data_IF_301464268940
#
_entry.id   IF_301464268940
#
_cell.length_a   1.000
_cell.length_b   1.000
_cell.length_c   1.000
_cell.angle_alpha   90.00
_cell.angle_beta   90.00
_cell.angle_gamma   90.00
#
_symmetry.space_group_name_H-M   'P 1'
#
loop_
_entity.id
_entity.type
_entity.pdbx_description
1 polymer ?
#
# COMPACT_ATOMS: atom_id res chain seq x y z
N UNK A 1 -7.36 -9.75 -9.22
CA UNK A 1 -8.47 -9.88 -9.99
C UNK A 1 -8.51 -10.44 -11.20
N UNK A 2 -8.83 -11.39 -10.79
CA UNK A 2 -8.22 -12.90 -12.26
C UNK A 2 -9.05 -12.99 -13.10
N UNK A 3 -9.82 -11.46 -13.86
CA UNK A 3 -10.23 -11.82 -15.46
C UNK A 3 -9.83 -12.17 -16.22
N UNK A 4 -10.11 -13.10 -17.08
CA UNK A 4 -8.77 -13.66 -18.11
C UNK A 4 -8.60 -12.70 -19.51
N UNK A 5 -9.39 -11.76 -19.46
CA UNK A 5 -9.36 -10.59 -20.34
C UNK A 5 -7.82 -10.06 -19.60
N UNK A 6 -7.01 -9.99 -18.95
CA UNK A 6 -6.01 -9.41 -18.10
C UNK A 6 -4.68 -10.63 -18.25
N UNK A 7 -4.78 -12.08 -19.09
CA UNK A 7 -3.63 -12.33 -18.48
C UNK A 7 -2.65 -12.33 -19.77
N UNK A 8 -2.98 -11.69 -21.15
CA UNK A 8 -1.63 -10.93 -21.76
C UNK A 8 -1.55 -9.86 -21.26
N UNK A 9 -2.06 -8.81 -20.64
CA UNK A 9 -1.29 -7.73 -20.19
C UNK A 9 -0.61 -7.97 -18.88
N UNK A 10 -0.87 -8.78 -17.71
CA UNK A 10 0.11 -9.04 -17.11
C UNK A 10 0.98 -9.52 -17.42
N UNK A 11 1.25 -10.78 -18.06
CA UNK A 11 2.07 -11.49 -18.98
C UNK A 11 3.18 -10.77 -19.55
N UNK A 12 2.88 -9.68 -20.43
CA UNK A 12 3.49 -8.74 -20.69
C UNK A 12 4.17 -7.60 -19.81
N UNK A 13 3.33 -7.04 -19.00
CA UNK A 13 3.85 -6.04 -18.10
C UNK A 13 5.14 -6.36 -17.12
N UNK A 14 4.68 -7.76 -16.90
CA UNK A 14 5.95 -8.33 -16.41
C UNK A 14 7.00 -8.49 -16.51
N UNK A 15 6.96 -8.34 -17.94
CA UNK A 15 8.60 -8.73 -19.68
C UNK A 15 9.21 -7.39 -19.73
N UNK A 16 7.67 -6.73 -20.11
CA UNK A 16 8.35 -5.05 -20.21
C UNK A 16 8.90 -4.40 -19.52
N UNK A 17 8.80 -4.24 -18.38
CA UNK A 17 9.93 -3.49 -16.72
C UNK A 17 10.79 -4.09 -16.93
N UNK A 18 11.40 -5.20 -16.87
CA UNK A 18 12.57 -6.27 -17.25
C UNK A 18 13.32 -5.47 -18.62
N UNK A 19 12.49 -5.61 -19.57
CA UNK A 19 13.22 -4.99 -21.17
C UNK A 19 13.75 -3.75 -20.92
N UNK A 20 12.86 -2.58 -20.05
CA UNK A 20 13.16 -1.34 -20.07
C UNK A 20 14.06 -0.72 -18.65
N UNK A 21 14.27 -1.94 -17.81
CA UNK A 21 15.25 -2.08 -17.05
C UNK A 21 16.99 -2.25 -17.81
N UNK A 22 16.77 -3.35 -18.68
CA UNK A 22 17.60 -3.63 -19.37
C UNK A 22 18.07 -2.55 -20.49
N UNK A 23 17.29 -2.34 -21.15
CA UNK A 23 17.69 -0.84 -22.07
C UNK A 23 18.46 0.25 -21.50
N UNK A 24 17.12 0.81 -20.28
CA UNK A 24 18.38 1.56 -19.13
C UNK A 24 19.59 1.70 -18.93
N UNK A 25 19.94 -0.20 -18.61
CA UNK A 25 21.13 -0.42 -17.74
C UNK A 25 22.14 -0.29 -19.19
N UNK A 26 21.77 -0.97 -20.34
CA UNK A 26 22.95 -0.78 -21.55
C UNK A 26 23.19 0.25 -22.09
N UNK A 27 22.47 1.62 -21.73
CA UNK A 27 22.50 3.13 -22.09
C UNK A 27 23.28 3.72 -21.03
N UNK A 28 23.21 3.35 -19.56
CA UNK A 28 23.83 4.14 -18.29
C UNK A 28 22.72 5.19 -18.03
N UNK A 29 21.84 5.08 -18.55
CA UNK A 29 20.61 5.92 -18.27
C UNK A 29 19.51 5.34 -16.86
N UNK A 30 18.80 6.52 -15.85
CA UNK A 30 17.92 5.87 -15.13
C UNK A 30 16.42 5.82 -16.19
N UNK A 31 16.09 4.82 -15.60
CA UNK A 31 14.83 3.61 -16.52
C UNK A 31 13.93 5.23 -17.11
N UNK A 32 13.79 6.02 -15.99
CA UNK A 32 12.82 7.11 -16.46
C UNK A 32 13.09 7.84 -17.66
N UNK A 33 14.09 8.32 -17.91
CA UNK A 33 14.78 8.94 -19.06
C UNK A 33 14.00 8.15 -20.25
N UNK A 34 14.26 6.67 -20.41
CA UNK A 34 13.22 6.41 -21.63
C UNK A 34 12.13 6.95 -21.70
N UNK A 35 11.15 7.22 -20.34
CA UNK A 35 9.58 7.13 -20.28
C UNK A 35 8.99 9.24 -20.58
N UNK A 36 10.76 9.44 -20.92
CA UNK A 36 10.75 11.12 -21.06
C UNK A 36 10.80 12.01 -19.95
N UNK A 37 12.08 11.33 -19.25
CA UNK A 37 12.18 12.05 -17.91
C UNK A 37 11.62 12.11 -16.85
N UNK A 38 12.65 12.98 -15.19
CA UNK A 38 11.67 12.72 -14.36
C UNK A 38 11.39 14.03 -14.61
N UNK A 39 9.82 14.19 -13.87
CA UNK A 39 9.52 15.24 -13.80
C UNK A 39 9.20 16.18 -12.00
N UNK A 40 9.40 14.82 -11.37
CA UNK A 40 9.83 15.45 -9.94
C UNK A 40 10.96 13.68 -9.44
N UNK A 41 11.90 14.24 -8.42
CA UNK A 41 12.97 13.34 -7.85
C UNK A 41 11.87 12.54 -6.92
N UNK A 42 11.16 12.72 -6.44
CA UNK A 42 10.34 12.22 -5.28
C UNK A 42 8.71 12.08 -5.43
N UNK A 43 8.53 10.55 -4.92
CA UNK A 43 6.86 10.11 -5.47
C UNK A 43 6.14 9.92 -4.18
N UNK A 44 5.17 10.63 -3.84
CA UNK A 44 4.57 10.86 -2.44
C UNK A 44 3.85 9.21 -2.56
N UNK A 45 3.91 8.77 -1.45
CA UNK A 45 2.72 7.22 -1.13
C UNK A 45 2.18 7.73 -0.04
N UNK A 46 0.78 6.65 -0.05
CA UNK A 46 -0.03 6.67 1.63
C UNK A 46 0.36 5.57 1.95
N UNK A 47 0.06 5.63 3.19
CA UNK A 47 0.04 4.75 4.17
C UNK A 47 -1.44 3.90 3.80
N UNK A 48 -1.08 2.92 3.52
CA UNK A 48 -2.54 1.85 3.24
C UNK A 48 -2.95 0.77 4.33
N UNK A 49 -3.45 1.12 5.46
CA UNK A 49 -4.18 0.68 6.38
C UNK A 49 -5.03 -0.52 6.10
N UNK A 50 -5.26 -1.72 7.09
CA UNK A 50 -5.59 -3.10 6.18
C UNK A 50 -6.52 -3.26 7.90
N UNK A 51 -7.74 -3.29 7.88
CA UNK A 51 -8.22 -4.54 8.95
C UNK A 51 -7.44 -5.80 9.01
N UNK A 52 -7.38 -6.62 10.52
CA UNK A 52 -6.39 -7.51 10.35
C UNK A 52 -6.86 -8.23 11.86
N UNK A 53 -6.37 -9.47 11.77
CA UNK A 53 -6.64 -10.13 12.74
C UNK A 53 -4.68 -10.23 13.41
N UNK A 54 -5.11 -10.56 14.82
CA UNK A 54 -3.69 -10.58 15.84
C UNK A 54 -2.78 -11.46 14.91
N UNK A 55 -2.93 -12.84 14.65
CA UNK A 55 -2.41 -13.74 13.62
C UNK A 55 -3.09 -14.54 13.36
N UNK A 56 -2.45 -15.60 11.85
CA UNK A 56 -3.08 -15.89 11.29
C UNK A 56 -3.32 -17.45 12.16
N UNK A 57 -4.82 -18.41 11.42
CA UNK A 57 -5.35 -19.57 12.29
C UNK A 57 -3.88 -20.87 12.06
N UNK A 58 -3.44 -21.13 12.60
CA UNK A 58 -2.47 -22.25 12.77
C UNK A 58 -1.08 -22.41 12.55
N UNK A 59 -0.63 -20.85 12.81
CA UNK A 59 0.46 -20.71 12.18
C UNK A 59 2.10 -21.13 12.85
N UNK A 60 2.71 -21.44 11.60
CA UNK A 60 3.75 -22.12 12.06
C UNK A 60 4.98 -21.11 12.58
N UNK A 61 4.45 -19.75 12.41
CA UNK A 61 5.58 -18.61 12.73
C UNK A 61 5.16 -17.60 13.76
N UNK A 62 5.84 -16.63 14.71
CA UNK A 62 4.70 -15.56 15.71
C UNK A 62 4.26 -15.25 14.95
N UNK A 63 3.12 -14.60 15.74
CA UNK A 63 2.65 -13.35 15.22
C UNK A 63 3.45 -12.21 14.92
N UNK A 64 2.87 -11.52 13.93
CA UNK A 64 3.53 -10.14 13.25
C UNK A 64 3.29 -9.20 14.28
N UNK A 65 4.50 -8.02 14.31
CA UNK A 65 4.26 -6.98 15.57
C UNK A 65 2.98 -6.22 15.59
N UNK A 66 2.03 -6.00 14.54
CA UNK A 66 1.14 -4.84 14.17
C UNK A 66 -0.09 -5.14 15.42
N UNK A 67 -0.22 -6.55 15.90
CA UNK A 67 -1.35 -6.92 16.24
C UNK A 67 -2.17 -6.44 15.83
N UNK A 68 -4.11 -7.12 16.01
CA UNK A 68 -5.20 -6.87 15.85
C UNK A 68 -5.37 -5.11 15.08
N UNK A 69 -5.96 -5.20 14.55
CA UNK A 69 -6.80 -4.16 14.17
C UNK A 69 -8.42 -4.16 13.37
N UNK A 70 -9.39 -4.09 14.14
CA UNK A 70 -10.67 -4.27 14.20
C UNK A 70 -11.12 -3.13 14.50
N UNK A 71 -11.36 -2.16 15.45
CA UNK A 71 -11.42 -1.27 15.92
C UNK A 71 -11.18 0.62 15.72
N UNK A 72 -12.00 1.33 15.81
CA UNK A 72 -10.68 2.99 15.53
C UNK A 72 -9.63 3.27 16.15
N UNK A 73 -9.50 2.89 17.34
CA UNK A 73 -8.47 3.04 18.06
C UNK A 73 -7.18 1.93 17.54
N UNK A 74 -7.27 1.19 17.47
CA UNK A 74 -6.76 0.02 16.14
C UNK A 74 -5.90 0.60 15.01
N UNK A 75 -6.48 0.74 14.22
CA UNK A 75 -6.76 1.64 12.81
C UNK A 75 -5.79 3.44 12.76
N UNK A 76 -6.68 3.66 14.17
CA UNK A 76 -5.43 4.86 14.43
C UNK A 76 -4.00 4.74 14.98
N UNK A 77 -3.63 3.27 15.58
CA UNK A 77 -2.79 3.14 16.14
C UNK A 77 -1.84 2.40 14.54
N UNK A 78 -2.09 1.95 13.60
CA UNK A 78 -1.93 1.19 12.89
C UNK A 78 -1.20 2.34 11.98
N UNK A 79 -2.06 3.34 11.90
CA UNK A 79 -1.83 4.57 11.03
C UNK A 79 -0.43 5.57 11.93
N UNK A 80 -0.76 5.56 12.94
CA UNK A 80 0.28 6.27 13.90
C UNK A 80 1.77 5.63 13.33
N UNK A 81 1.73 4.66 13.75
CA UNK A 81 2.99 3.76 13.61
C UNK A 81 3.37 4.14 11.86
N UNK A 82 2.58 3.91 10.94
CA UNK A 82 3.43 3.99 9.43
C UNK A 82 3.46 5.21 9.41
N UNK A 83 3.17 6.66 9.67
CA UNK A 83 3.46 7.56 9.72
C UNK A 83 4.90 8.10 10.47
N UNK A 84 4.89 7.33 11.71
CA UNK A 84 6.09 7.88 12.08
C UNK A 84 7.05 7.38 11.20
N UNK A 85 6.96 5.79 11.21
CA UNK A 85 8.17 4.78 10.15
C UNK A 85 8.53 5.31 9.02
N UNK A 86 7.67 6.07 7.93
CA UNK A 86 7.82 6.54 6.61
C UNK A 86 7.57 7.63 6.38
N UNK A 87 6.63 8.70 7.25
CA UNK A 87 6.73 9.85 6.81
C UNK A 87 5.47 10.21 5.67
N UNK A 88 4.40 9.18 5.48
CA UNK A 88 3.18 9.27 4.38
C UNK A 88 2.75 10.78 4.82
N UNK A 89 2.15 11.03 4.00
CA UNK A 89 1.32 12.13 3.76
C UNK A 89 -0.17 12.12 3.52
N UNK A 90 -0.59 10.96 3.35
CA UNK A 90 -1.71 10.61 3.06
C UNK A 90 -2.17 9.12 3.14
N UNK A 91 -3.45 8.51 3.81
CA UNK A 91 -3.97 7.98 4.07
C UNK A 91 -5.38 6.78 3.17
N UNK A 92 -5.08 5.66 3.27
CA UNK A 92 -5.74 5.43 2.48
C UNK A 92 -6.30 3.66 3.59
N UNK A 93 -7.57 3.62 3.81
CA UNK A 93 -8.04 2.37 4.30
C UNK A 93 -8.57 1.39 3.61
N UNK A 94 -7.81 0.33 3.18
CA UNK A 94 -8.87 -0.93 2.81
C UNK A 94 -10.28 -1.26 3.03
N UNK A 95 -11.37 -0.68 3.07
CA UNK A 95 -12.92 -1.01 3.41
C UNK A 95 -13.53 -2.41 2.94
N UNK A 96 -14.30 -2.27 2.96
CA UNK A 96 -15.38 -3.33 2.37
C UNK A 96 -14.85 -4.77 3.49
N UNK A 97 -14.57 -4.58 4.36
CA UNK A 97 -14.05 -5.90 5.00
C UNK A 97 -15.01 -6.46 6.28
N UNK A 98 -15.63 -5.11 7.11
CA UNK A 98 -16.17 -4.91 8.26
C UNK A 98 -17.82 -4.34 7.58
N UNK A 99 -18.70 -3.84 8.92
CA UNK A 99 -20.11 -3.48 8.87
C UNK A 99 -19.34 -1.83 8.47
N UNK A 100 -20.60 -1.31 7.13
CA UNK A 100 -19.91 0.08 6.56
C UNK A 100 -20.29 0.79 7.59
N UNK A 101 -20.79 1.08 8.59
CA UNK A 101 -21.48 1.77 9.80
C UNK A 101 -19.50 2.41 10.73
N UNK A 102 -19.38 1.04 10.60
CA UNK A 102 -17.98 0.93 11.53
C UNK A 102 -16.45 1.38 10.91
N UNK A 103 -16.77 0.66 9.73
CA UNK A 103 -15.85 1.23 8.50
C UNK A 103 -15.84 3.54 8.27
N UNK A 104 -17.06 3.52 8.58
CA UNK A 104 -16.85 5.01 8.45
C UNK A 104 -16.94 5.36 10.01
N UNK A 105 -16.85 4.89 11.23
CA UNK A 105 -16.31 5.51 12.08
C UNK A 105 -14.96 5.33 12.74
N UNK A 106 -14.47 4.54 12.28
CA UNK A 106 -12.86 4.36 11.50
C UNK A 106 -12.45 5.33 10.95
N UNK A 107 -13.10 5.78 9.47
CA UNK A 107 -12.40 6.85 8.66
C UNK A 107 -12.79 8.25 9.72
N UNK A 108 -13.80 8.08 10.67
CA UNK A 108 -13.77 9.81 11.11
C UNK A 108 -12.81 9.71 12.60
N UNK A 109 -12.65 8.43 12.79
CA UNK A 109 -11.52 8.48 14.01
C UNK A 109 -10.10 8.82 13.35
N UNK A 110 -9.84 8.54 12.05
CA UNK A 110 -8.85 8.57 11.05
C UNK A 110 -8.47 10.32 10.76
N UNK A 111 -9.49 11.03 10.88
CA UNK A 111 -9.63 12.43 10.48
C UNK A 111 -9.36 13.23 11.27
N UNK A 112 -10.38 12.65 12.46
CA UNK A 112 -9.49 13.27 13.96
C UNK A 112 -8.45 13.05 15.03
N UNK A 113 -7.68 11.72 14.51
CA UNK A 113 -6.48 12.07 14.86
C UNK A 113 -5.07 12.44 14.19
N UNK A 114 -5.82 12.38 12.58
CA UNK A 114 -4.87 13.40 11.77
C UNK A 114 -5.33 14.24 11.04
N UNK A 115 -5.80 15.24 11.97
CA UNK A 115 -6.07 16.77 10.96
C UNK A 115 -5.27 17.15 9.66
N UNK A 116 -5.74 17.37 8.52
CA UNK A 116 -4.95 17.71 7.60
C UNK A 116 -4.49 18.83 7.50
#
# INVERSE_FOLDING_TARGET
GSHASKAVSNAYSAFEVAFLDLQARSMNLPLVDLLGGAIRERIPFSAYLFFKYAQHIDTPYPPDSWGEALNEEQIVAQARRMIEAYGFKSIKLKAGALDPEHEVSCIKALKKAFPG
#
